data_IF_099950109182
#
_entry.id   IF_099950109182
#
_cell.length_a   1.000
_cell.length_b   1.000
_cell.length_c   1.000
_cell.angle_alpha   90.00
_cell.angle_beta   90.00
_cell.angle_gamma   90.00
#
_symmetry.space_group_name_H-M   'P 1'
#
loop_
_entity.id
_entity.type
_entity.pdbx_description
1 polymer ?
#
# COMPACT_ATOMS: atom_id res chain seq x y z
N UNK A 1 9.24 -34.82 14.73
CA UNK A 1 9.19 -33.97 15.38
C UNK A 1 9.54 -32.36 15.01
N UNK A 2 8.28 -32.00 15.60
CA UNK A 2 8.05 -30.64 15.94
C UNK A 2 8.53 -29.87 16.86
N UNK A 3 9.51 -28.88 15.77
CA UNK A 3 10.43 -28.30 16.09
C UNK A 3 9.42 -26.96 17.30
N UNK A 4 10.24 -26.47 18.90
CA UNK A 4 9.55 -26.36 19.79
C UNK A 4 10.00 -24.76 19.38
N UNK A 5 9.13 -24.22 19.21
CA UNK A 5 9.16 -22.76 18.37
C UNK A 5 8.84 -21.36 19.75
N UNK A 6 8.12 -22.12 21.05
CA UNK A 6 8.40 -21.52 22.03
C UNK A 6 10.02 -21.49 22.82
N UNK A 7 11.22 -22.28 22.44
CA UNK A 7 12.10 -21.97 22.59
C UNK A 7 13.00 -20.97 22.23
N UNK A 8 12.53 -20.49 20.69
CA UNK A 8 13.27 -19.55 19.86
C UNK A 8 12.75 -17.90 20.55
N UNK A 9 11.78 -18.01 20.79
CA UNK A 9 10.71 -16.42 21.38
C UNK A 9 11.58 -15.88 22.78
N UNK A 10 11.68 -17.03 23.39
CA UNK A 10 12.54 -16.37 24.72
C UNK A 10 13.93 -15.97 25.03
N UNK A 11 14.81 -15.98 23.61
CA UNK A 11 16.53 -15.84 23.13
C UNK A 11 16.86 -14.62 23.42
N UNK A 12 15.81 -13.99 22.93
CA UNK A 12 15.69 -12.58 23.06
C UNK A 12 14.84 -11.31 23.40
N UNK A 13 14.76 -11.02 24.55
CA UNK A 13 14.39 -9.81 24.98
C UNK A 13 15.05 -8.68 24.75
N UNK A 14 14.41 -8.14 23.34
CA UNK A 14 14.62 -6.78 23.25
C UNK A 14 13.97 -5.76 23.79
N UNK A 15 15.06 -4.84 23.97
CA UNK A 15 15.15 -4.00 25.47
C UNK A 15 14.68 -2.53 24.43
N UNK A 16 13.35 -2.35 24.59
CA UNK A 16 13.16 -1.20 23.59
C UNK A 16 13.69 0.06 23.82
N UNK A 17 14.13 0.82 24.58
CA UNK A 17 14.53 2.20 25.07
C UNK A 17 16.23 2.68 24.63
N UNK A 18 16.79 1.81 24.49
CA UNK A 18 17.98 2.86 23.42
C UNK A 18 18.62 1.89 22.45
N UNK A 19 18.80 2.74 21.41
CA UNK A 19 19.72 1.89 19.91
C UNK A 19 20.96 1.21 20.62
N UNK A 20 20.74 0.43 20.13
CA UNK A 20 21.99 -0.53 20.53
C UNK A 20 23.12 -0.24 19.61
N UNK A 21 24.32 -0.34 19.98
CA UNK A 21 25.73 -0.27 18.76
C UNK A 21 25.51 -0.61 17.56
N UNK A 22 24.81 -2.02 17.38
CA UNK A 22 24.80 -3.16 16.33
C UNK A 22 23.55 -2.32 15.46
N UNK A 23 23.06 -1.06 16.16
CA UNK A 23 21.72 -0.42 15.02
C UNK A 23 22.40 0.66 14.45
N UNK A 24 23.85 1.28 14.86
CA UNK A 24 24.14 2.54 14.08
C UNK A 24 24.71 2.62 12.63
N UNK A 25 24.20 1.40 11.82
CA UNK A 25 24.99 1.50 10.48
C UNK A 25 24.28 2.14 9.33
N UNK A 26 22.68 2.52 9.97
CA UNK A 26 21.55 3.02 8.83
C UNK A 26 22.05 4.64 9.46
N UNK A 27 21.50 5.67 8.98
CA UNK A 27 21.46 6.98 9.04
C UNK A 27 20.30 7.24 10.24
N UNK A 28 21.25 8.24 11.11
CA UNK A 28 20.63 8.29 12.45
C UNK A 28 19.00 8.77 12.77
N UNK A 29 18.52 9.48 11.65
CA UNK A 29 17.49 10.09 11.20
C UNK A 29 16.53 8.73 11.14
N UNK A 30 16.82 7.98 9.62
CA UNK A 30 15.92 6.64 9.55
C UNK A 30 15.92 5.71 10.97
N UNK A 31 16.90 5.98 11.64
CA UNK A 31 16.97 5.02 12.93
C UNK A 31 15.63 5.26 13.92
N UNK A 32 15.62 6.47 14.29
CA UNK A 32 14.69 7.30 15.13
C UNK A 32 13.64 7.36 14.84
N UNK A 33 13.43 7.44 13.02
CA UNK A 33 11.98 7.43 12.77
C UNK A 33 11.56 6.11 12.65
N UNK A 34 12.23 4.86 12.17
CA UNK A 34 11.88 3.55 12.32
C UNK A 34 11.77 3.12 13.51
N UNK A 35 12.21 3.34 14.77
CA UNK A 35 11.96 3.44 16.10
C UNK A 35 10.24 3.63 16.39
N UNK A 36 10.20 5.23 16.04
CA UNK A 36 9.01 5.48 15.88
C UNK A 36 7.76 5.20 15.35
N UNK A 37 7.48 4.82 14.20
CA UNK A 37 7.10 4.14 13.31
C UNK A 37 6.72 2.68 13.84
N UNK A 38 7.58 1.82 14.57
CA UNK A 38 7.68 0.89 14.97
C UNK A 38 6.22 0.63 16.52
N UNK A 39 5.89 2.30 17.06
CA UNK A 39 5.32 2.35 18.40
C UNK A 39 4.05 2.82 17.49
N UNK A 40 4.07 3.24 16.07
CA UNK A 40 2.72 3.93 15.89
C UNK A 40 1.64 3.14 15.83
N UNK A 41 0.41 3.49 16.88
CA UNK A 41 -1.02 2.97 16.99
C UNK A 41 -1.89 3.11 15.67
N UNK A 42 -1.79 4.70 15.07
CA UNK A 42 -3.31 5.16 13.74
C UNK A 42 -2.58 5.32 12.82
N UNK A 43 -2.81 5.48 11.53
CA UNK A 43 -2.86 5.96 10.38
C UNK A 43 -2.06 7.54 10.53
N UNK A 44 -2.40 7.96 11.20
CA UNK A 44 -2.67 9.55 11.55
C UNK A 44 -1.21 9.66 12.04
N UNK A 45 -0.54 8.88 12.94
CA UNK A 45 0.81 8.89 13.65
C UNK A 45 1.52 8.41 12.70
N UNK A 46 1.57 7.33 11.89
CA UNK A 46 2.29 6.94 10.48
C UNK A 46 2.60 8.68 9.85
N UNK A 47 1.79 8.80 9.78
CA UNK A 47 1.81 9.75 8.56
C UNK A 47 2.37 11.43 9.03
N UNK A 48 2.31 11.60 10.09
CA UNK A 48 2.95 12.75 11.19
C UNK A 48 4.22 12.24 10.87
N UNK A 49 4.41 11.22 11.47
CA UNK A 49 5.95 10.83 11.40
C UNK A 49 6.90 10.90 10.22
N UNK A 50 6.07 10.49 9.00
CA UNK A 50 6.54 11.02 7.52
C UNK A 50 6.41 12.40 7.53
N UNK A 51 5.64 13.03 7.42
CA UNK A 51 5.57 14.37 7.26
C UNK A 51 6.84 15.26 8.17
N UNK A 52 6.79 14.63 9.56
CA UNK A 52 7.89 15.21 10.38
C UNK A 52 9.45 15.11 9.75
N UNK A 53 9.63 13.32 9.36
CA UNK A 53 11.21 13.90 8.81
C UNK A 53 11.14 14.14 7.42
N UNK A 54 10.30 14.37 6.58
CA UNK A 54 10.31 15.30 5.30
C UNK A 54 10.88 16.60 5.77
N UNK A 55 10.42 17.29 6.43
CA UNK A 55 10.00 18.64 6.88
C UNK A 55 11.73 18.74 7.48
N UNK A 56 12.12 17.81 8.45
CA UNK A 56 13.43 18.10 8.47
C UNK A 56 15.02 18.00 7.66
N UNK A 57 14.24 17.33 6.30
CA UNK A 57 15.17 17.33 5.73
C UNK A 57 14.98 18.52 4.74
N UNK A 58 13.97 19.27 4.92
CA UNK A 58 13.76 20.26 4.01
C UNK A 58 12.67 19.79 2.33
N UNK A 59 12.08 18.85 2.74
CA UNK A 59 11.03 18.89 1.74
C UNK A 59 9.76 19.20 2.22
N UNK A 60 8.64 19.44 1.49
CA UNK A 60 7.08 20.22 1.92
C UNK A 60 6.09 19.40 1.40
N UNK A 61 6.33 18.34 0.26
CA UNK A 61 5.18 18.05 -0.18
C UNK A 61 5.36 16.41 -0.34
N UNK A 62 4.47 15.73 0.27
CA UNK A 62 3.97 13.94 0.38
C UNK A 62 2.75 13.87 -0.54
N UNK A 63 3.02 13.00 -1.59
CA UNK A 63 1.73 12.21 -1.86
C UNK A 63 2.02 10.75 -2.38
N UNK A 64 1.21 10.41 -1.23
CA UNK A 64 0.76 8.66 -1.13
C UNK A 64 -0.04 8.28 -2.19
N UNK A 65 0.11 7.37 -2.97
CA UNK A 65 -0.70 6.88 -3.97
C UNK A 65 -0.74 5.34 -4.12
N UNK A 66 -1.29 4.20 -3.85
CA UNK A 66 -1.54 3.38 -3.99
C UNK A 66 -3.09 2.86 -4.67
N UNK A 67 -2.71 1.67 -5.92
CA UNK A 67 -3.92 1.07 -6.49
C UNK A 67 -3.96 -0.53 -6.59
N UNK A 68 -5.15 -0.82 -6.01
CA UNK A 68 -5.48 -2.59 -6.07
C UNK A 68 -6.08 -2.66 -8.00
N UNK A 69 -4.96 -3.67 -8.33
CA UNK A 69 -5.09 -3.78 -9.95
C UNK A 69 -5.80 -4.99 -10.11
N UNK A 70 -6.84 -5.25 -11.10
CA UNK A 70 -7.59 -6.83 -11.37
C UNK A 70 -7.30 -6.03 -12.81
N UNK A 71 -6.16 -6.99 -13.13
CA UNK A 71 -5.37 -7.63 -14.61
C UNK A 71 -4.97 -5.63 -14.73
N UNK A 72 -5.28 -4.94 -15.86
CA UNK A 72 -4.97 -3.86 -16.43
C UNK A 72 -6.21 -3.02 -15.95
N UNK A 73 -7.06 -2.98 -15.20
CA UNK A 73 -8.10 -2.32 -14.72
C UNK A 73 -8.08 -1.89 -12.99
N UNK A 74 -8.29 -0.24 -12.61
CA UNK A 74 -8.05 -0.42 -11.16
C UNK A 74 -9.59 -0.38 -10.70
N UNK A 75 -9.35 -1.65 -9.41
CA UNK A 75 -9.74 -1.82 -8.94
C UNK A 75 -10.52 -0.93 -7.57
N UNK A 76 -9.44 -0.65 -7.14
CA UNK A 76 -9.22 0.38 -5.86
C UNK A 76 -8.45 1.28 -6.06
N UNK A 77 -8.15 2.62 -5.77
CA UNK A 77 -7.54 4.06 -5.54
C UNK A 77 -7.38 4.28 -3.64
N UNK A 78 -6.00 3.98 -3.36
CA UNK A 78 -6.09 4.92 -2.15
C UNK A 78 -5.05 6.36 -2.26
N UNK A 79 -5.40 7.09 -1.77
CA UNK A 79 -4.59 8.27 -1.99
C UNK A 79 -4.84 8.76 -0.62
N UNK A 80 -3.39 9.59 -0.19
CA UNK A 80 -3.03 10.08 1.50
C UNK A 80 -2.19 11.71 1.00
N UNK A 81 -2.13 13.23 1.02
CA UNK A 81 -1.37 13.86 0.64
C UNK A 81 -1.66 15.11 1.70
N UNK A 82 -0.06 16.09 1.60
CA UNK A 82 -0.65 17.18 2.16
C UNK A 82 -0.70 18.81 0.98
N UNK A 83 -1.01 17.92 -0.32
CA UNK A 83 -0.96 18.89 -1.00
C UNK A 83 -1.76 20.36 -1.39
N UNK A 84 -1.33 20.94 -1.54
CA UNK A 84 -3.08 22.19 -1.70
C UNK A 84 -4.35 21.69 -1.95
N UNK A 85 -5.15 22.06 -1.37
CA UNK A 85 -6.35 21.83 -2.13
C UNK A 85 -6.63 22.49 -3.15
N UNK A 86 -6.19 22.97 -3.84
CA UNK A 86 -6.13 23.68 -5.56
C UNK A 86 -5.46 22.62 -6.21
N UNK A 87 -4.95 22.19 -5.77
CA UNK A 87 -3.77 20.81 -6.55
C UNK A 87 -5.10 19.66 -6.60
N UNK A 88 -5.51 19.47 -5.84
CA UNK A 88 -6.54 17.86 -5.87
C UNK A 88 -7.51 18.37 -6.45
N UNK A 89 -8.68 19.83 -6.62
CA UNK A 89 -9.23 20.22 -7.54
C UNK A 89 -9.03 20.20 -8.96
N UNK A 90 -7.76 20.47 -9.43
CA UNK A 90 -7.07 20.52 -10.45
C UNK A 90 -6.65 19.25 -11.22
N UNK A 91 -6.63 18.27 -10.28
CA UNK A 91 -6.25 17.08 -10.53
C UNK A 91 -7.86 15.92 -10.74
N UNK A 92 -8.53 16.50 -10.09
CA UNK A 92 -9.64 15.79 -10.37
C UNK A 92 -10.83 16.03 -11.11
N UNK A 93 -10.43 17.52 -11.76
CA UNK A 93 -11.23 17.84 -12.94
C UNK A 93 -10.73 17.11 -14.16
N UNK A 94 -9.67 16.13 -14.27
CA UNK A 94 -9.17 16.11 -15.26
C UNK A 94 -8.50 14.58 -15.08
N UNK A 95 -9.75 13.59 -15.27
CA UNK A 95 -9.69 11.72 -14.94
C UNK A 95 -8.67 11.22 -15.78
N UNK A 96 -8.25 11.78 -17.05
CA UNK A 96 -7.78 11.05 -17.67
C UNK A 96 -5.70 11.14 -16.80
N UNK A 97 -5.63 12.29 -15.96
CA UNK A 97 -4.26 12.66 -16.01
C UNK A 97 -3.59 11.30 -15.29
N UNK A 98 -4.65 10.69 -14.35
CA UNK A 98 -3.93 9.67 -13.92
C UNK A 98 -3.56 8.28 -15.04
N UNK A 99 -4.02 8.33 -16.19
CA UNK A 99 -3.35 7.32 -17.50
C UNK A 99 -2.52 8.07 -18.31
N UNK A 100 -1.90 9.24 -18.05
CA UNK A 100 -1.14 9.76 -18.69
C UNK A 100 0.17 10.46 -17.78
N UNK A 101 0.28 9.98 -16.18
CA UNK A 101 0.83 9.96 -15.39
C UNK A 101 2.29 8.99 -15.20
N UNK A 102 3.67 9.91 -15.83
CA UNK A 102 4.62 9.15 -15.82
C UNK A 102 4.90 8.07 -14.54
N UNK A 103 5.00 8.51 -13.33
CA UNK A 103 5.42 8.04 -12.42
C UNK A 103 4.50 6.54 -12.29
N UNK A 104 2.86 6.68 -12.75
CA UNK A 104 2.11 5.60 -12.63
C UNK A 104 3.05 4.70 -13.58
N UNK A 105 2.85 4.86 -14.77
CA UNK A 105 3.21 4.18 -15.76
C UNK A 105 4.54 2.93 -14.90
N UNK A 106 5.57 3.63 -14.55
CA UNK A 106 6.99 3.74 -14.34
C UNK A 106 6.72 2.51 -13.17
N UNK A 107 5.80 2.74 -11.89
CA UNK A 107 5.18 1.90 -11.22
C UNK A 107 4.19 0.71 -11.37
N UNK A 108 4.18 0.32 -12.98
CA UNK A 108 3.66 -0.50 -13.05
C UNK A 108 4.74 -2.06 -13.85
N UNK A 109 5.42 -1.06 -13.66
CA UNK A 109 7.27 -2.06 -14.33
C UNK A 109 8.11 -1.74 -13.93
N UNK A 110 8.19 -0.97 -12.89
CA UNK A 110 10.00 -0.95 -12.41
C UNK A 110 9.99 -0.12 -11.08
N UNK A 111 10.38 -0.60 -10.10
CA UNK A 111 10.85 -0.48 -8.60
C UNK A 111 12.16 0.39 -8.38
N UNK A 112 12.52 1.00 -9.65
CA UNK A 112 13.87 2.07 -9.21
C UNK A 112 13.18 3.36 -8.18
N UNK A 113 13.37 3.87 -7.61
CA UNK A 113 13.22 5.28 -7.52
C UNK A 113 14.11 6.32 -8.64
N UNK A 114 13.04 7.67 -9.07
CA UNK A 114 13.18 8.54 -10.26
C UNK A 114 13.00 9.67 -9.24
N UNK A 115 13.82 10.94 -10.10
CA UNK A 115 13.57 12.71 -10.13
C UNK A 115 12.54 12.99 -10.66
N UNK A 116 11.40 13.96 -9.76
CA UNK A 116 10.07 14.48 -10.38
C UNK A 116 10.42 15.48 -10.81
N UNK A 117 9.85 16.34 -11.19
CA UNK A 117 9.49 18.10 -11.29
C UNK A 117 10.46 19.10 -12.02
N UNK A 118 10.32 20.14 -12.48
CA UNK A 118 10.14 20.90 -13.44
C UNK A 118 12.04 21.36 -13.81
N UNK A 119 12.58 21.17 -12.11
CA UNK A 119 14.17 21.39 -12.01
C UNK A 119 14.47 19.98 -13.27
N UNK A 120 14.21 19.02 -13.53
CA UNK A 120 14.05 17.73 -14.53
C UNK A 120 13.13 17.59 -15.62
N UNK A 121 12.61 18.31 -15.82
CA UNK A 121 12.21 18.50 -17.38
C UNK A 121 12.90 18.22 -18.21
N UNK A 122 14.47 18.62 -18.71
CA UNK A 122 15.14 18.23 -19.99
C UNK A 122 15.65 16.86 -20.10
N UNK A 123 15.30 16.39 -18.68
CA UNK A 123 15.62 14.64 -19.09
C UNK A 123 14.68 14.32 -19.30
N UNK A 124 13.26 14.34 -18.93
CA UNK A 124 12.33 13.95 -19.39
C UNK A 124 12.12 13.90 -21.30
N UNK A 125 12.74 15.20 -21.75
CA UNK A 125 12.49 15.27 -22.84
C UNK A 125 13.19 14.76 -23.69
N UNK A 126 14.94 14.43 -23.15
CA UNK A 126 16.00 14.10 -23.71
C UNK A 126 15.43 12.37 -23.86
N UNK A 127 14.71 11.74 -22.42
CA UNK A 127 14.94 10.40 -22.73
C UNK A 127 13.27 9.73 -23.32
N UNK A 128 13.23 10.97 -24.20
CA UNK A 128 11.29 10.63 -24.99
C UNK A 128 10.10 10.13 -23.74
N UNK A 129 10.25 10.65 -23.03
CA UNK A 129 9.26 10.57 -21.24
C UNK A 129 8.26 11.82 -20.99
N UNK A 130 8.25 12.69 -21.61
CA UNK A 130 8.01 13.81 -21.84
C UNK A 130 6.52 13.63 -22.88
N UNK A 131 5.66 13.83 -22.61
CA UNK A 131 4.55 14.59 -23.68
C UNK A 131 3.92 15.80 -23.17
N UNK A 132 3.11 16.26 -23.67
CA UNK A 132 2.63 17.57 -23.39
C UNK A 132 1.63 17.82 -22.02
N UNK A 133 1.00 17.17 -22.06
CA UNK A 133 -0.11 16.74 -21.08
C UNK A 133 0.71 16.55 -19.72
N UNK A 134 2.10 15.54 -19.56
CA UNK A 134 2.37 15.18 -18.34
C UNK A 134 3.67 16.30 -18.33
N UNK A 135 4.09 17.10 -19.11
CA UNK A 135 4.79 18.41 -18.81
C UNK A 135 3.94 19.60 -18.06
N UNK A 136 2.14 19.60 -18.86
CA UNK A 136 1.37 20.33 -17.75
C UNK A 136 1.21 20.21 -16.81
N UNK A 137 1.33 18.68 -16.43
CA UNK A 137 1.08 18.30 -14.79
C UNK A 137 2.62 19.00 -13.96
N UNK A 138 3.62 18.39 -14.54
CA UNK A 138 4.80 18.84 -14.07
C UNK A 138 4.76 20.46 -13.51
N UNK A 139 4.67 21.48 -14.94
CA UNK A 139 4.62 22.52 -14.40
C UNK A 139 3.47 23.50 -13.41
N UNK A 140 2.70 22.91 -13.57
CA UNK A 140 1.38 22.91 -12.75
C UNK A 140 2.03 22.59 -11.12
N UNK A 141 2.54 21.33 -11.00
CA UNK A 141 2.98 20.93 -9.86
C UNK A 141 4.32 21.93 -9.19
N UNK A 142 4.88 22.71 -10.09
CA UNK A 142 5.77 23.90 -9.93
C UNK A 142 4.95 25.06 -9.44
N UNK A 143 4.34 25.19 -9.86
CA UNK A 143 3.07 26.93 -9.56
C UNK A 143 2.40 26.21 -8.15
N UNK A 144 2.29 25.13 -7.38
CA UNK A 144 2.41 24.88 -6.06
C UNK A 144 4.00 25.02 -4.97
N UNK A 145 4.76 25.11 -5.57
CA UNK A 145 6.29 24.53 -4.64
C UNK A 145 6.92 23.36 -5.11
N UNK A 146 6.39 22.34 -5.85
CA UNK A 146 7.01 21.06 -5.66
C UNK A 146 8.15 21.40 -7.29
N UNK A 147 9.01 21.70 -7.17
CA UNK A 147 10.10 21.84 -8.31
C UNK A 147 11.03 21.09 -8.64
N UNK A 148 11.15 19.98 -7.43
CA UNK A 148 11.76 18.87 -7.26
C UNK A 148 11.00 17.69 -6.40
N UNK A 149 11.80 16.45 -6.82
CA UNK A 149 11.29 15.35 -5.85
C UNK A 149 11.83 14.48 -6.26
N UNK A 150 11.67 13.40 -5.17
CA UNK A 150 11.95 11.60 -5.42
C UNK A 150 10.74 11.06 -5.41
N UNK A 151 10.21 10.61 -6.66
CA UNK A 151 8.97 9.26 -6.95
C UNK A 151 9.54 8.02 -6.69
N UNK A 152 8.77 7.38 -5.13
CA UNK A 152 9.55 5.97 -5.01
C UNK A 152 8.51 5.12 -5.20
N UNK A 153 8.40 3.98 -6.31
CA UNK A 153 7.87 3.07 -6.24
C UNK A 153 7.20 1.47 -5.38
N UNK A 154 6.42 1.64 -4.96
CA UNK A 154 5.95 0.56 -4.07
C UNK A 154 4.55 -0.88 -4.76
N UNK A 155 5.10 -2.11 -4.04
CA UNK A 155 4.85 -2.74 -4.15
C UNK A 155 4.01 -3.38 -3.04
N UNK A 156 3.09 -4.06 -2.60
CA UNK A 156 2.95 -5.64 -1.70
C UNK A 156 2.99 -6.74 -2.19
N UNK A 157 3.00 -7.68 -1.29
CA UNK A 157 3.33 -9.51 -1.73
C UNK A 157 2.21 -9.65 -2.74
N UNK A 158 1.45 -8.84 -2.97
CA UNK A 158 -0.25 -8.97 -4.17
C UNK A 158 0.51 -8.55 -5.39
N UNK A 159 0.40 -9.29 -6.10
CA UNK A 159 1.19 -8.94 -7.76
C UNK A 159 0.26 -7.67 -8.26
N UNK A 160 -1.02 -7.24 -8.09
CA UNK A 160 -2.08 -6.87 -8.54
C UNK A 160 -1.45 -5.33 -7.89
N UNK A 161 -0.55 -5.29 -6.65
CA UNK A 161 -0.96 -4.03 -5.45
C UNK A 161 -0.11 -3.10 -6.00
N UNK A 162 0.28 -1.76 -6.15
CA UNK A 162 1.07 -1.15 -6.93
C UNK A 162 0.58 0.36 -6.25
N UNK A 163 1.79 1.61 -6.01
CA UNK A 163 1.51 2.76 -6.08
C UNK A 163 3.03 3.20 -6.01
N UNK A 164 2.98 3.87 -5.08
CA UNK A 164 4.72 5.34 -5.22
C UNK A 164 4.19 6.32 -4.13
N UNK A 165 5.12 6.68 -3.67
CA UNK A 165 5.27 7.80 -2.95
C UNK A 165 6.12 8.68 -3.77
N UNK A 166 5.46 9.96 -3.61
CA UNK A 166 6.25 11.57 -4.41
C UNK A 166 6.40 12.37 -3.26
N UNK A 167 7.68 12.85 -3.02
CA UNK A 167 8.34 13.86 -1.79
C UNK A 167 9.13 14.34 -2.67
N UNK A 168 8.56 15.61 -2.00
CA UNK A 168 9.59 16.84 -2.88
C UNK A 168 9.10 18.38 -2.28
N UNK A 169 9.87 19.05 -2.89
CA UNK A 169 9.89 20.81 -2.29
C UNK A 169 10.64 21.39 -3.73
N UNK A 170 11.19 22.43 -2.92
CA UNK A 170 11.32 23.75 -3.85
C UNK A 170 12.91 23.85 -4.10
N UNK A 171 13.95 22.47 -3.89
CA UNK A 171 14.76 22.46 -4.57
C UNK A 171 15.19 22.58 -5.55
N UNK A 172 16.44 23.48 -6.66
CA UNK A 172 17.16 23.35 -7.28
C UNK A 172 17.61 22.30 -7.64
N UNK A 173 18.39 21.61 -9.23
CA UNK A 173 18.00 20.37 -9.21
C UNK A 173 19.61 20.55 -8.34
N UNK A 174 20.72 20.98 -8.22
CA UNK A 174 22.12 20.93 -7.94
C UNK A 174 22.03 20.31 -6.48
N UNK A 175 21.02 20.89 -6.21
CA UNK A 175 20.83 21.45 -4.54
C UNK A 175 20.42 20.03 -4.03
N UNK A 176 18.72 19.63 -5.30
CA UNK A 176 18.19 18.10 -4.56
C UNK A 176 19.73 17.19 -4.95
N UNK A 177 20.26 17.35 -5.90
CA UNK A 177 21.36 15.93 -5.95
C UNK A 177 21.93 15.55 -4.84
N UNK A 178 22.85 16.71 -3.94
CA UNK A 178 22.92 16.99 -2.79
C UNK A 178 22.45 16.31 -1.73
N UNK A 179 21.14 16.54 -1.99
CA UNK A 179 19.81 16.03 -0.49
C UNK A 179 19.88 14.29 -1.04
N UNK A 180 19.66 13.97 -2.44
CA UNK A 180 19.89 12.41 -2.65
C UNK A 180 21.32 11.54 -1.95
N UNK A 181 21.73 12.47 -2.37
CA UNK A 181 23.46 11.72 -2.09
C UNK A 181 23.04 11.61 -0.28
N UNK A 182 22.79 12.50 0.68
CA UNK A 182 22.69 12.40 1.82
C UNK A 182 21.49 11.54 2.43
N UNK A 183 20.33 12.40 2.13
CA UNK A 183 19.17 11.35 2.58
C UNK A 183 18.29 10.65 1.62
N UNK A 184 18.72 10.29 0.31
CA UNK A 184 17.69 9.56 -0.58
C UNK A 184 17.76 8.21 0.04
N UNK A 185 18.59 7.63 0.58
CA UNK A 185 18.28 6.24 1.30
C UNK A 185 17.54 6.35 2.37
N UNK A 186 17.77 7.26 3.80
CA UNK A 186 16.82 7.37 4.56
C UNK A 186 15.57 7.76 4.25
N UNK A 187 15.23 8.78 3.20
CA UNK A 187 13.55 8.68 2.84
C UNK A 187 13.19 7.79 1.88
N UNK A 188 13.82 6.98 1.16
CA UNK A 188 13.41 6.04 0.29
C UNK A 188 12.99 4.29 1.01
N UNK A 189 13.86 4.32 2.33
CA UNK A 189 13.76 4.07 3.60
C UNK A 189 12.15 3.92 4.20
N UNK A 190 12.09 5.22 4.13
CA UNK A 190 11.21 5.53 5.37
C UNK A 190 10.03 5.26 4.31
N UNK A 191 9.74 5.84 3.09
CA UNK A 191 8.38 5.83 2.60
C UNK A 191 8.12 3.93 2.31
N UNK A 192 9.26 3.13 1.77
CA UNK A 192 8.34 1.95 2.05
C UNK A 192 7.88 1.00 3.67
N UNK A 193 8.95 1.33 4.25
CA UNK A 193 8.29 1.35 5.59
C UNK A 193 7.12 1.94 6.26
N UNK A 194 6.90 2.82 5.73
CA UNK A 194 5.61 3.69 6.16
C UNK A 194 4.46 3.36 5.02
N UNK A 195 4.68 2.37 3.91
CA UNK A 195 3.83 2.17 3.01
C UNK A 195 3.26 0.82 3.77
N UNK A 196 4.52 -0.22 4.47
CA UNK A 196 4.08 -1.28 4.96
C UNK A 196 3.05 -1.36 6.27
N UNK A 197 3.62 -0.43 6.74
CA UNK A 197 2.90 -0.36 8.28
C UNK A 197 1.54 0.45 7.62
N UNK A 198 1.33 1.15 7.37
CA UNK A 198 -0.11 2.12 7.05
C UNK A 198 -0.61 1.23 6.12
N UNK A 199 -0.56 0.51 5.14
CA UNK A 199 -1.09 -0.81 4.37
C UNK A 199 -2.23 -1.39 5.47
N UNK A 200 -1.33 -1.99 6.02
CA UNK A 200 -1.48 -3.17 6.83
C UNK A 200 -3.08 -2.37 7.74
N UNK A 201 -2.58 -1.02 8.41
CA UNK A 201 -3.49 -0.66 9.67
C UNK A 201 -4.76 0.04 8.06
N UNK A 202 -4.40 0.07 7.42
CA UNK A 202 -5.63 0.49 6.23
C UNK A 202 -6.61 -0.50 5.64
N UNK A 203 -6.02 -1.84 5.65
CA UNK A 203 -6.86 -2.78 5.53
C UNK A 203 -7.22 -3.67 6.88
N UNK A 204 -6.72 -3.38 7.99
CA UNK A 204 -7.74 -3.51 9.06
C UNK A 204 -8.59 -2.44 9.49
N UNK A 205 -8.59 -1.56 9.35
CA UNK A 205 -10.00 -0.32 9.76
C UNK A 205 -11.13 -0.40 8.14
N UNK A 206 -10.28 -1.05 7.03
CA UNK A 206 -11.23 -1.24 6.08
C UNK A 206 -12.29 -3.00 6.31
N UNK A 207 -11.85 -3.52 6.62
CA UNK A 207 -11.87 -5.07 7.40
C UNK A 207 -13.10 -5.24 8.26
N UNK A 208 -12.72 -3.91 9.60
CA UNK A 208 -13.59 -3.56 10.53
C UNK A 208 -14.38 -3.06 10.45
N UNK A 209 -14.69 -1.77 9.37
CA UNK A 209 -15.84 -1.86 8.70
C UNK A 209 -16.88 -2.29 7.96
N UNK A 210 -16.53 -4.07 7.64
CA UNK A 210 -17.92 -4.67 7.13
C UNK A 210 -18.12 -5.15 8.29
N UNK A 211 -17.20 -5.31 9.57
CA UNK A 211 -18.30 -6.11 10.36
C UNK A 211 -19.39 -7.74 10.79
N UNK A 212 -17.98 -7.98 10.01
CA UNK A 212 -18.96 -9.06 9.34
C UNK A 212 -18.81 -10.44 10.88
N UNK A 213 -20.23 -11.00 10.83
CA UNK A 213 -20.08 -12.05 11.97
C UNK A 213 -19.22 -13.06 11.90
N UNK A 214 -19.44 -14.33 12.49
CA UNK A 214 -18.62 -15.29 13.02
C UNK A 214 -18.95 -16.14 12.06
N UNK A 215 -20.12 -16.26 11.90
CA UNK A 215 -20.89 -16.91 10.25
C UNK A 215 -20.36 -16.66 9.15
N UNK A 216 -20.48 -15.34 8.56
CA UNK A 216 -20.17 -14.82 7.66
C UNK A 216 -18.52 -15.52 7.39
N UNK A 217 -17.67 -15.15 8.82
CA UNK A 217 -16.34 -15.16 8.12
C UNK A 217 -15.84 -16.46 7.90
N UNK A 218 -17.21 -17.56 8.98
CA UNK A 218 -16.97 -18.91 8.30
C UNK A 218 -17.24 -19.33 7.55
N UNK A 219 -18.10 -19.11 6.40
CA UNK A 219 -18.41 -18.51 5.09
C UNK A 219 -17.74 -18.73 4.06
N UNK A 220 -16.95 -17.41 4.58
CA UNK A 220 -15.78 -17.06 3.61
C UNK A 220 -14.67 -18.09 3.57
N UNK A 221 -13.98 -18.84 4.75
CA UNK A 221 -13.43 -19.79 5.15
C UNK A 221 -13.53 -21.09 4.66
N UNK A 222 -15.33 -21.74 4.58
CA UNK A 222 -15.17 -22.62 3.48
C UNK A 222 -15.64 -22.36 2.36
N UNK A 223 -15.89 -21.26 2.02
CA UNK A 223 -15.98 -21.05 0.41
C UNK A 223 -14.53 -20.71 -0.31
N UNK A 224 -13.04 -20.21 0.62
CA UNK A 224 -11.88 -20.04 -0.11
C UNK A 224 -11.64 -21.68 -0.65
N UNK A 225 -11.86 -23.15 0.35
CA UNK A 225 -11.44 -23.87 0.56
C UNK A 225 -12.42 -25.07 -0.69
N UNK A 226 -13.11 -24.43 -1.30
CA UNK A 226 -13.78 -25.06 -2.38
C UNK A 226 -15.23 -25.45 -1.94
N UNK A 227 -15.83 -25.35 -1.14
CA UNK A 227 -17.09 -25.69 -0.44
C UNK A 227 -17.88 -24.98 -1.03
N UNK A 228 -19.45 -26.00 -1.46
CA UNK A 228 -20.53 -25.32 -2.71
C UNK A 228 -21.10 -25.28 -1.16
N UNK A 229 -22.45 -24.13 -1.27
CA UNK A 229 -23.64 -23.81 -0.65
C UNK A 229 -24.15 -25.59 -0.22
N UNK A 230 -24.40 -26.43 -0.54
CA UNK A 230 -24.90 -27.60 0.33
C UNK A 230 -24.05 -28.31 0.48
N UNK A 231 -22.26 -28.09 0.71
CA UNK A 231 -21.63 -28.92 1.48
C UNK A 231 -21.30 -27.90 2.58
N UNK A 232 -21.46 -26.63 2.63
CA UNK A 232 -21.60 -25.59 3.44
C UNK A 232 -22.92 -25.92 4.93
N UNK A 233 -24.61 -26.22 3.94
CA UNK A 233 -25.37 -26.77 4.80
C UNK A 233 -25.36 -27.96 5.80
N UNK A 234 -24.56 -28.93 5.14
CA UNK A 234 -24.57 -29.97 5.47
C UNK A 234 -23.04 -29.85 6.70
N UNK A 235 -22.35 -29.11 6.51
CA UNK A 235 -21.05 -29.06 7.15
C UNK A 235 -21.95 -28.46 8.62
N UNK A 236 -22.91 -27.26 8.79
CA UNK A 236 -23.43 -26.53 9.40
C UNK A 236 -24.56 -27.13 10.10
N UNK A 237 -24.99 -27.97 9.48
CA UNK A 237 -26.51 -28.76 10.55
C UNK A 237 -27.92 -27.76 9.94
N UNK A 238 -27.67 -27.23 9.29
CA UNK A 238 -28.70 -26.32 8.58
C UNK A 238 -29.13 -26.27 7.06
N UNK A 239 -30.35 -25.47 6.98
CA UNK A 239 -30.98 -25.26 5.56
C UNK A 239 -30.18 -24.66 4.15
N UNK A 240 -30.23 -25.52 3.38
CA UNK A 240 -29.17 -24.59 2.09
C UNK A 240 -30.07 -23.42 1.75
N UNK A 241 -31.01 -22.94 1.87
CA UNK A 241 -31.80 -21.53 2.36
C UNK A 241 -31.07 -20.86 2.93
N UNK A 242 -30.83 -21.43 4.35
CA UNK A 242 -30.52 -20.73 5.40
C UNK A 242 -28.77 -19.89 4.87
N UNK A 243 -27.78 -20.82 4.52
CA UNK A 243 -26.42 -20.51 3.85
C UNK A 243 -26.45 -19.81 2.51
N UNK A 244 -27.63 -19.72 1.72
CA UNK A 244 -27.76 -18.63 0.61
C UNK A 244 -27.97 -17.24 1.25
N UNK A 245 -28.70 -17.53 2.12
CA UNK A 245 -28.93 -16.01 2.90
C UNK A 245 -27.82 -15.28 3.38
N UNK A 246 -26.84 -15.98 4.32
CA UNK A 246 -25.45 -15.40 4.64
C UNK A 246 -24.92 -15.23 3.70
N UNK A 247 -24.93 -15.75 2.50
CA UNK A 247 -24.49 -15.56 1.13
C UNK A 247 -24.89 -14.01 0.98
N UNK A 248 -26.18 -14.00 0.63
CA UNK A 248 -26.74 -12.99 0.21
C UNK A 248 -26.28 -11.63 0.66
N UNK A 249 -26.28 -12.01 1.90
CA UNK A 249 -25.59 -10.96 3.13
C UNK A 249 -24.70 -10.50 3.21
N UNK A 250 -23.69 -11.34 2.78
CA UNK A 250 -22.16 -10.97 2.40
C UNK A 250 -21.94 -9.97 1.11
N UNK A 251 -22.66 -10.67 0.14
CA UNK A 251 -22.53 -9.79 -1.24
C UNK A 251 -23.41 -8.65 -0.90
N UNK A 252 -24.18 -7.97 -0.09
CA UNK A 252 -24.78 -7.18 0.08
C UNK A 252 -23.74 -6.08 0.81
N UNK A 253 -23.55 -6.89 1.51
CA UNK A 253 -22.34 -5.71 2.75
C UNK A 253 -21.25 -5.47 1.99
N UNK A 254 -20.76 -6.23 1.10
CA UNK A 254 -19.15 -6.12 0.51
C UNK A 254 -20.10 -5.46 -1.12
N UNK A 255 -21.09 -4.75 -0.91
CA UNK A 255 -21.48 -3.90 -2.46
C UNK A 255 -21.32 -5.03 -3.78
N UNK A 256 -21.31 -6.33 -3.90
CA UNK A 256 -21.09 -6.94 -5.13
C UNK A 256 -22.02 -7.81 -5.34
N UNK A 257 -22.35 -8.69 -6.57
CA UNK A 257 -23.36 -9.55 -6.95
C UNK A 257 -22.93 -11.27 -6.79
N UNK A 258 -21.71 -11.42 -6.81
CA UNK A 258 -21.28 -12.61 -6.68
C UNK A 258 -20.03 -13.45 -5.57
N UNK A 259 -20.22 -14.48 -5.17
CA UNK A 259 -19.31 -15.49 -4.28
C UNK A 259 -17.97 -15.16 -4.87
N UNK A 260 -17.50 -15.27 -5.79
CA UNK A 260 -16.37 -14.45 -6.40
C UNK A 260 -15.58 -13.68 -6.29
N UNK A 261 -16.99 -12.03 -6.48
CA UNK A 261 -16.40 -11.07 -6.16
C UNK A 261 -15.62 -10.65 -4.29
N UNK A 262 -16.89 -11.53 -3.97
CA UNK A 262 -16.89 -11.72 -2.12
C UNK A 262 -15.59 -11.93 -1.62
N UNK A 263 -15.31 -12.95 -2.21
CA UNK A 263 -14.05 -13.55 -2.01
C UNK A 263 -13.00 -12.51 -2.24
N UNK A 264 -12.46 -12.24 -3.45
CA UNK A 264 -11.31 -11.46 -4.17
C UNK A 264 -11.42 -10.13 -3.08
N UNK A 265 -12.12 -9.43 -2.67
CA UNK A 265 -12.56 -8.80 -1.40
C UNK A 265 -11.88 -8.87 -0.19
N UNK A 266 -12.62 -10.12 0.16
CA UNK A 266 -11.94 -10.80 1.22
C UNK A 266 -10.58 -10.83 1.18
N UNK A 267 -10.30 -11.68 0.66
CA UNK A 267 -8.71 -11.83 0.04
C UNK A 267 -7.47 -10.56 0.47
N UNK A 268 -8.26 -9.70 -0.63
CA UNK A 268 -7.25 -8.10 -0.54
C UNK A 268 -7.87 -7.67 0.67
N UNK A 269 -8.48 -7.90 1.81
CA UNK A 269 -8.42 -7.57 3.19
C UNK A 269 -7.68 -8.15 3.97
N UNK A 270 -7.22 -9.18 4.18
CA UNK A 270 -6.70 -10.33 4.88
C UNK A 270 -7.82 -10.55 5.89
N UNK A 271 -9.02 -10.80 5.24
CA UNK A 271 -10.22 -11.64 6.25
C UNK A 271 -9.64 -13.44 5.83
N UNK A 272 -9.07 -13.67 5.07
CA UNK A 272 -8.74 -15.43 4.90
C UNK A 272 -6.95 -15.11 4.95
N UNK A 273 -6.65 -15.72 5.64
CA UNK A 273 -4.82 -16.51 5.92
C UNK A 273 -4.61 -17.18 4.50
N UNK A 274 -3.39 -17.36 4.68
CA UNK A 274 -2.53 -18.68 3.36
C UNK A 274 -2.80 -19.76 3.63
N UNK A 275 -3.30 -19.95 5.18
CA UNK A 275 -3.89 -21.55 5.49
C UNK A 275 -5.45 -21.48 5.03
N UNK A 276 -6.33 -20.28 5.11
CA UNK A 276 -7.68 -20.75 4.65
C UNK A 276 -7.45 -20.88 2.95
N UNK A 277 -6.47 -20.79 2.67
CA UNK A 277 -6.28 -20.52 0.90
C UNK A 277 -5.74 -22.00 0.72
N UNK A 278 -4.48 -22.73 1.14
CA UNK A 278 -4.14 -23.46 0.46
C UNK A 278 -4.55 -24.78 0.80
N UNK A 279 -6.20 -24.80 1.62
CA UNK A 279 -6.55 -26.49 1.35
C UNK A 279 -6.74 -26.76 0.43
N UNK A 280 -7.19 -25.08 -0.73
CA UNK A 280 -7.75 -25.59 -1.95
C UNK A 280 -6.72 -26.15 -2.70
N UNK A 281 -5.53 -26.20 -2.85
CA UNK A 281 -4.61 -26.77 -3.77
C UNK A 281 -4.55 -28.26 -3.16
N UNK A 282 -4.67 -28.60 -2.02
CA UNK A 282 -4.20 -30.29 -1.58
C UNK A 282 -4.89 -31.51 -2.35
N UNK A 283 -6.65 -30.94 -2.12
CA UNK A 283 -7.77 -31.20 -2.71
C UNK A 283 -7.20 -31.45 -4.14
N UNK A 284 -7.09 -30.34 -5.09
CA UNK A 284 -7.00 -30.38 -6.68
C UNK A 284 -5.74 -31.63 -7.02
N UNK A 285 -4.97 -31.61 -6.33
CA UNK A 285 -3.67 -32.83 -6.76
C UNK A 285 -4.03 -34.35 -5.80
N UNK A 286 -4.72 -34.61 -5.08
CA UNK A 286 -5.19 -35.77 -4.41
C UNK A 286 -6.05 -36.36 -5.46
N UNK A 287 -6.43 -36.29 -6.51
CA UNK A 287 -7.79 -36.76 -7.74
C UNK A 287 -7.08 -36.31 -9.30
N UNK A 288 -5.87 -35.98 -9.31
CA UNK A 288 -4.94 -36.47 -10.22
C UNK A 288 -4.10 -37.96 -10.35
#
# INVERSE_FOLDING_TARGET
>A
MKRDQTALSRRYEIRHESLSPIETYAPQLLQEFLRDLNHAEDRATVWGLLEQLCADVGQSYILYGFAYMHGQQRAAYHSQSNLPKGWKEWVGSRPNLAEIDYGRHHSLEKLTAFAIGAEFIELYRRDGLLTPEYEEIILKASEIGLHSGLFIPLRSSRRDERGGFTIGGEMAEPEFRRFLDEHGWTISMAAVQTHNIYLGMLQREEAERFDLTQRQLEFLKLSANGYEVKEIAFNWGVSVQYVTRVRRELCDRFGVTSKMAVMAKAVRLDLLTEQDLEISHAISTSWS
#
